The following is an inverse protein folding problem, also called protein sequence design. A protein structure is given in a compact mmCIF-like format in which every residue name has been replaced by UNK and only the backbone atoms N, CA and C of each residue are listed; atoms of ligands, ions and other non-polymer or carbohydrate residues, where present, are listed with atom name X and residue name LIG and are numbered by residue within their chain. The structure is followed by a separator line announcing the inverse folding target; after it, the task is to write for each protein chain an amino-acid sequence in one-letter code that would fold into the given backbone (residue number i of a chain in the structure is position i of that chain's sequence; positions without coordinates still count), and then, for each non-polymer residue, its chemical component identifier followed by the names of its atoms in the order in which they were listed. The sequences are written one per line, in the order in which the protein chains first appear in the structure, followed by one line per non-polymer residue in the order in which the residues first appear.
data_IF_806575620243
#
_entry.id   IF_806575620243
#
_cell.length_a   1.000
_cell.length_b   1.000
_cell.length_c   1.000
_cell.angle_alpha   90.00
_cell.angle_beta   90.00
_cell.angle_gamma   90.00
#
_symmetry.space_group_name_H-M   'P 1'
#
loop_
_entity.id
_entity.type
_entity.pdbx_description
1 polymer ?
#
# COMPACT_ATOMS: atom_id res chain seq x y z
N UNK A 1 2.04 -84.40 36.62
CA UNK A 1 2.87 -83.92 35.52
C UNK A 1 2.05 -82.70 35.19
N UNK A 2 0.45 -82.49 34.59
CA UNK A 2 0.07 -82.08 33.47
C UNK A 2 -0.28 -80.45 34.17
N UNK A 3 -0.50 -79.97 35.32
CA UNK A 3 -1.24 -78.85 36.02
C UNK A 3 0.16 -77.72 35.59
N UNK A 4 1.23 -77.76 35.36
CA UNK A 4 2.32 -76.85 34.96
C UNK A 4 2.20 -76.40 33.44
N UNK A 5 1.74 -77.04 32.41
CA UNK A 5 1.42 -76.36 31.32
C UNK A 5 0.53 -75.89 31.22
N UNK A 6 -1.15 -75.85 31.87
CA UNK A 6 -1.87 -75.20 31.72
C UNK A 6 -1.80 -73.75 32.38
N UNK A 7 -0.85 -73.60 33.37
CA UNK A 7 -0.92 -72.50 33.86
C UNK A 7 0.26 -71.39 33.17
N UNK A 8 1.27 -71.85 32.39
CA UNK A 8 2.16 -71.02 31.63
C UNK A 8 1.61 -70.71 30.45
N UNK A 9 0.95 -71.40 29.71
CA UNK A 9 0.14 -71.05 28.18
C UNK A 9 -1.03 -70.12 28.74
N UNK A 10 -2.18 -70.18 29.97
CA UNK A 10 -3.21 -68.91 30.37
C UNK A 10 -2.62 -67.86 30.37
N UNK A 11 -0.95 -67.67 31.41
CA UNK A 11 -0.53 -66.58 31.17
C UNK A 11 0.22 -66.28 30.22
N UNK A 12 1.01 -66.85 29.39
CA UNK A 12 1.52 -66.09 27.82
C UNK A 12 -0.07 -65.55 27.39
N UNK A 13 -1.74 -65.97 27.38
CA UNK A 13 -2.27 -65.50 26.45
C UNK A 13 -3.09 -64.18 26.84
N UNK A 14 -2.73 -64.57 28.53
CA UNK A 14 -3.31 -63.14 29.05
C UNK A 14 -2.37 -61.84 28.80
N UNK A 15 -0.35 -62.29 28.90
CA UNK A 15 0.38 -61.49 28.19
C UNK A 15 -0.10 -60.82 26.82
N UNK A 16 -0.23 -61.54 26.24
CA UNK A 16 -0.59 -61.39 24.95
C UNK A 16 -1.93 -60.49 24.52
N UNK A 17 -3.13 -60.64 25.29
CA UNK A 17 -4.20 -59.99 25.78
C UNK A 17 -3.86 -58.50 25.90
N UNK A 18 -2.77 -58.55 27.30
CA UNK A 18 -2.47 -57.07 27.59
C UNK A 18 -1.92 -56.35 26.55
N UNK A 19 -0.64 -57.00 25.64
CA UNK A 19 0.30 -56.19 24.59
C UNK A 19 -1.12 -55.95 23.75
N UNK A 20 -1.66 -56.35 23.18
CA UNK A 20 -2.53 -55.86 21.98
C UNK A 20 -3.73 -55.00 22.43
N UNK A 21 -3.89 -55.07 23.64
CA UNK A 21 -4.72 -53.61 24.62
C UNK A 21 -3.87 -52.54 24.45
N UNK A 22 -3.08 -52.48 25.09
CA UNK A 22 -1.85 -51.55 25.15
C UNK A 22 -1.08 -51.03 23.71
N UNK A 23 -1.29 -51.94 22.88
CA UNK A 23 -0.75 -51.09 21.38
C UNK A 23 -1.80 -50.79 20.65
N UNK A 24 -3.42 -51.75 21.51
CA UNK A 24 -4.62 -50.72 20.40
C UNK A 24 -4.93 -48.94 21.10
N UNK A 25 -4.96 -49.28 22.30
CA UNK A 25 -4.53 -48.12 23.26
C UNK A 25 -3.43 -46.63 22.40
N UNK A 26 -2.22 -47.23 21.99
CA UNK A 26 -1.37 -46.50 21.61
C UNK A 26 -1.12 -46.08 20.55
N UNK A 27 -2.17 -46.87 19.48
CA UNK A 27 -2.46 -46.40 17.95
C UNK A 27 -4.15 -45.30 18.25
N UNK A 28 -5.02 -45.41 19.25
CA UNK A 28 -5.86 -44.12 19.29
C UNK A 28 -5.26 -43.12 19.73
N UNK A 29 -4.89 -43.15 20.69
CA UNK A 29 -3.66 -42.24 21.44
C UNK A 29 -2.63 -41.22 20.16
N UNK A 30 -2.20 -41.89 18.80
CA UNK A 30 -1.35 -41.51 18.12
C UNK A 30 -2.18 -41.23 17.11
N UNK A 31 -3.40 -41.55 16.96
CA UNK A 31 -4.52 -40.75 16.11
C UNK A 31 -4.75 -39.56 16.15
N UNK A 32 -5.62 -39.52 17.96
CA UNK A 32 -5.90 -38.35 18.76
C UNK A 32 -4.80 -37.62 18.59
N UNK A 33 -3.65 -37.91 18.52
CA UNK A 33 -2.12 -36.68 18.40
C UNK A 33 -2.19 -35.75 17.39
N UNK A 34 -2.34 -37.23 16.01
CA UNK A 34 -2.49 -36.43 15.22
C UNK A 34 -3.79 -35.78 14.73
N UNK A 35 -4.56 -35.85 14.65
CA UNK A 35 -5.82 -35.17 14.88
C UNK A 35 -5.68 -33.68 15.42
N UNK A 36 -5.04 -33.58 16.72
CA UNK A 36 -4.80 -32.62 17.32
C UNK A 36 -3.89 -31.74 16.60
N UNK A 37 -2.59 -31.98 15.94
CA UNK A 37 -1.88 -31.50 15.40
C UNK A 37 -2.82 -31.12 14.55
N UNK A 38 -2.94 -31.44 13.60
CA UNK A 38 -4.22 -31.42 12.05
C UNK A 38 -4.80 -29.85 12.32
N UNK A 39 -5.69 -29.76 13.65
CA UNK A 39 -6.63 -28.97 14.11
C UNK A 39 -5.35 -27.44 14.43
N UNK A 40 -4.62 -27.79 15.35
CA UNK A 40 -3.48 -26.55 15.38
C UNK A 40 -2.89 -26.06 14.19
N UNK A 41 -2.52 -27.04 13.57
CA UNK A 41 -2.31 -26.17 11.84
C UNK A 41 -3.27 -25.47 11.02
N UNK A 42 -4.27 -26.16 10.94
CA UNK A 42 -5.35 -25.65 10.26
C UNK A 42 -5.51 -24.14 10.85
N UNK A 43 -5.65 -24.09 12.36
CA UNK A 43 -6.13 -22.96 13.16
C UNK A 43 -4.83 -21.62 13.01
N UNK A 44 -3.63 -22.52 12.91
CA UNK A 44 -2.43 -21.33 12.90
C UNK A 44 -2.56 -21.15 11.24
N UNK A 45 -3.01 -21.70 10.30
CA UNK A 45 -2.80 -20.72 9.23
C UNK A 45 -3.99 -20.20 9.16
N UNK A 46 -5.48 -20.79 9.20
CA UNK A 46 -6.81 -19.42 9.62
C UNK A 46 -6.03 -17.70 10.72
N UNK A 47 -5.57 -18.08 11.46
CA UNK A 47 -4.90 -16.91 12.22
C UNK A 47 -4.03 -16.02 11.15
N UNK A 48 -3.22 -16.67 10.73
CA UNK A 48 -2.51 -15.76 8.92
C UNK A 48 -3.20 -15.25 8.62
N UNK A 49 -4.00 -16.14 8.07
CA UNK A 49 -5.09 -15.49 6.91
C UNK A 49 -5.88 -14.12 7.42
N UNK A 50 -6.05 -14.34 8.51
CA UNK A 50 -6.80 -12.73 9.41
C UNK A 50 -5.84 -12.05 9.94
N UNK A 51 -4.75 -12.07 9.99
CA UNK A 51 -3.73 -11.28 10.57
C UNK A 51 -3.12 -10.00 9.15
N UNK A 52 -3.35 -11.37 8.07
CA UNK A 52 -2.31 -10.81 6.77
C UNK A 52 -3.90 -9.57 6.16
N UNK A 53 -4.96 -9.85 6.40
CA UNK A 53 -6.18 -9.55 6.04
C UNK A 53 -6.45 -8.28 6.47
N UNK A 54 -6.44 -8.45 8.35
CA UNK A 54 -6.12 -7.25 9.10
C UNK A 54 -5.24 -6.31 8.52
N UNK A 55 -3.48 -6.60 8.62
CA UNK A 55 -2.84 -6.03 7.71
C UNK A 55 -3.33 -5.28 6.71
N UNK A 56 -3.72 -5.94 5.70
CA UNK A 56 -4.46 -5.21 4.27
C UNK A 56 -5.29 -4.42 4.84
N UNK A 57 -6.59 -4.33 5.58
CA UNK A 57 -7.27 -3.30 5.96
C UNK A 57 -6.85 -2.22 6.62
N UNK A 58 -5.78 -2.36 7.37
CA UNK A 58 -5.43 -1.16 8.21
C UNK A 58 -4.76 -0.34 7.36
N UNK A 59 -3.77 -1.11 6.31
CA UNK A 59 -2.66 -0.47 5.38
C UNK A 59 -3.09 0.41 3.87
N UNK A 60 -4.54 -0.33 4.06
CA UNK A 60 -5.83 0.39 3.03
C UNK A 60 -6.59 1.21 3.06
N UNK A 61 -6.07 2.44 4.77
CA UNK A 61 -7.38 3.00 5.39
C UNK A 61 -6.58 4.32 4.18
N UNK A 62 -7.82 5.15 3.58
CA UNK A 62 -7.51 6.30 3.02
C UNK A 62 -8.39 7.42 3.66
N UNK A 63 -8.11 8.63 3.24
CA UNK A 63 -9.33 9.57 2.99
C UNK A 63 -9.66 10.28 2.25
N UNK A 64 -10.90 10.33 2.97
CA UNK A 64 -12.50 10.50 1.97
C UNK A 64 -12.86 11.73 2.23
N UNK A 65 -13.77 12.63 1.22
CA UNK A 65 -14.19 13.77 0.96
C UNK A 65 -15.65 13.50 0.81
N UNK A 66 -16.62 14.32 1.36
CA UNK A 66 -18.32 14.11 0.96
C UNK A 66 -18.02 15.50 -0.04
N UNK A 67 -18.82 15.61 -1.45
CA UNK A 67 -18.92 16.68 -1.82
C UNK A 67 -20.15 17.35 -1.76
N UNK A 68 -19.74 18.34 -1.37
CA UNK A 68 -21.63 18.83 -0.75
C UNK A 68 -22.50 19.71 -1.55
N UNK A 69 -22.06 18.84 -2.80
CA UNK A 69 -23.13 19.80 -3.84
C UNK A 69 -23.26 18.24 -4.63
N UNK A 70 -22.66 17.35 -4.62
CA UNK A 70 -23.55 16.30 -4.89
C UNK A 70 -24.70 15.83 -4.24
N UNK A 71 -25.64 15.21 -4.92
CA UNK A 71 -27.22 15.09 -4.64
C UNK A 71 -27.17 13.67 -4.04
N UNK A 72 -26.09 13.13 -3.78
CA UNK A 72 -25.95 11.81 -3.91
C UNK A 72 -24.85 11.52 -2.47
N UNK A 73 -24.63 12.36 -1.95
CA UNK A 73 -23.41 12.56 -0.90
C UNK A 73 -22.65 11.69 -1.35
N UNK A 74 -22.42 11.00 -2.76
CA UNK A 74 -21.15 10.32 -2.97
C UNK A 74 -19.67 10.87 -2.29
N UNK A 75 -19.06 9.23 -1.66
CA UNK A 75 -17.47 9.53 -0.75
C UNK A 75 -16.78 9.61 -1.50
N UNK A 76 -15.49 9.93 -2.19
CA UNK A 76 -14.87 10.17 -3.24
C UNK A 76 -13.47 10.20 -2.52
N UNK A 77 -12.53 8.98 -2.57
CA UNK A 77 -10.98 9.34 -2.24
C UNK A 77 -10.22 10.26 -2.28
N UNK A 78 -9.86 10.75 -1.15
CA UNK A 78 -9.23 12.50 -1.34
C UNK A 78 -7.45 12.47 -2.00
N UNK A 79 -7.66 12.79 -2.85
CA UNK A 79 -6.02 13.22 -3.22
C UNK A 79 -5.64 14.39 -2.80
N UNK A 80 -4.47 14.71 -3.40
CA UNK A 80 -3.27 16.05 -3.56
C UNK A 80 -4.16 16.79 -4.63
N UNK A 81 -4.77 16.66 -6.05
CA UNK A 81 -5.04 17.09 -6.77
C UNK A 81 -6.58 17.45 -6.80
N UNK A 82 -7.23 16.55 -5.80
CA UNK A 82 -8.87 17.05 -5.68
C UNK A 82 -9.03 17.60 -4.65
N UNK A 83 -7.79 17.74 -3.56
CA UNK A 83 -8.28 19.04 -2.30
C UNK A 83 -7.96 20.27 -3.35
N UNK A 84 -7.21 20.81 -4.32
CA UNK A 84 -7.42 21.71 -5.18
C UNK A 84 -8.73 22.11 -5.52
N UNK A 85 -9.22 21.23 -6.10
CA UNK A 85 -11.21 21.33 -6.55
C UNK A 85 -12.07 21.19 -5.52
N UNK A 86 -11.26 20.88 -4.09
CA UNK A 86 -12.74 21.22 -3.37
C UNK A 86 -12.81 22.51 -2.65
N UNK A 87 -14.27 23.06 -2.53
CA UNK A 87 -14.52 24.30 -1.98
C UNK A 87 -13.34 25.68 -3.15
N UNK A 88 -13.13 25.43 -4.43
CA UNK A 88 -12.62 26.12 -5.00
C UNK A 88 -11.08 26.78 -4.58
N UNK A 89 -10.36 25.62 -4.30
CA UNK A 89 -9.18 25.80 -3.30
C UNK A 89 -8.87 26.72 -2.19
N UNK A 90 -10.02 26.34 -1.25
CA UNK A 90 -9.78 26.22 0.36
C UNK A 90 -9.33 25.95 1.31
N UNK A 91 -8.58 24.79 0.58
CA UNK A 91 -8.16 23.71 1.22
C UNK A 91 -6.65 23.56 0.58
N UNK A 92 -5.72 23.38 1.24
CA UNK A 92 -4.32 23.27 0.42
C UNK A 92 -3.56 21.93 1.15
N UNK A 93 -2.99 21.11 0.62
CA UNK A 93 -1.85 20.09 1.40
C UNK A 93 -0.64 20.82 1.37
N UNK A 94 -0.16 20.84 2.74
CA UNK A 94 1.41 21.20 2.83
C UNK A 94 2.58 20.14 3.36
N UNK A 95 3.68 20.32 2.79
CA UNK A 95 4.57 19.07 2.86
C UNK A 95 5.84 19.90 3.51
N UNK A 96 6.25 18.76 4.44
CA UNK A 96 7.21 19.38 5.18
C UNK A 96 8.46 19.65 4.90
N UNK A 97 9.32 21.21 4.49
CA UNK A 97 10.12 21.09 4.18
C UNK A 97 11.61 21.15 5.01
N UNK A 98 11.48 20.45 5.89
CA UNK A 98 12.66 20.87 7.47
C UNK A 98 11.78 21.69 8.30
N UNK A 99 13.15 21.61 9.14
CA UNK A 99 12.87 22.76 10.85
C UNK A 99 13.55 23.91 10.48
N UNK A 100 13.52 25.37 11.32
CA UNK A 100 13.74 26.39 10.86
C UNK A 100 14.90 26.41 12.63
N UNK A 101 15.68 27.54 12.58
CA UNK A 101 16.76 27.59 13.16
C UNK A 101 16.27 27.65 14.72
N UNK A 102 15.18 27.13 15.25
CA UNK A 102 14.45 27.56 16.41
C UNK A 102 13.83 25.70 16.49
N UNK A 103 14.07 24.93 15.48
CA UNK A 103 13.13 23.50 15.04
C UNK A 103 11.76 23.84 15.16
N UNK A 104 11.13 24.50 14.82
CA UNK A 104 10.05 24.56 14.31
C UNK A 104 9.75 24.14 12.63
N UNK A 105 8.88 23.25 12.57
CA UNK A 105 8.70 22.69 11.11
C UNK A 105 8.32 23.95 9.77
N UNK A 106 9.09 23.66 8.89
CA UNK A 106 9.05 24.99 7.57
C UNK A 106 8.23 23.92 6.72
N UNK A 107 6.60 24.70 6.15
CA UNK A 107 6.06 23.86 5.58
C UNK A 107 5.73 24.33 3.86
N UNK A 108 5.91 23.88 2.97
CA UNK A 108 5.84 24.16 1.12
C UNK A 108 4.51 23.83 1.12
N UNK A 109 3.76 24.07 -0.01
CA UNK A 109 2.18 24.01 -0.05
C UNK A 109 2.74 23.10 -1.29
N UNK A 110 2.01 22.11 -1.72
CA UNK A 110 1.71 21.29 -2.42
C UNK A 110 1.03 22.25 -4.27
N UNK A 111 2.04 22.03 -4.69
CA UNK A 111 2.03 22.23 -6.23
C UNK A 111 1.92 21.30 -7.48
N UNK A 112 0.96 21.04 -8.16
CA UNK A 112 0.60 19.62 -9.26
C UNK A 112 1.65 20.09 -10.38
N UNK A 113 2.85 18.85 -10.87
CA UNK A 113 3.56 18.83 -11.69
C UNK A 113 2.85 18.09 -12.85
N UNK A 114 2.84 18.91 -13.81
CA UNK A 114 2.48 17.73 -15.19
C UNK A 114 3.64 17.53 -15.97
N UNK A 115 3.37 16.03 -16.49
CA UNK A 115 3.51 15.80 -17.42
C UNK A 115 4.15 16.53 -18.79
N UNK A 116 5.00 16.92 -19.10
CA UNK A 116 5.92 17.42 -19.94
C UNK A 116 5.89 15.99 -21.21
N UNK A 117 5.11 16.76 -22.50
CA UNK A 117 5.79 16.13 -23.96
C UNK A 117 6.11 17.20 -24.87
N UNK A 118 6.96 16.06 -25.93
CA UNK A 118 7.29 17.34 -26.73
C UNK A 118 6.58 17.30 -27.70
N UNK A 119 6.43 18.79 -28.73
CA UNK A 119 5.04 19.08 -29.55
C UNK A 119 5.33 18.93 -30.80
N UNK A 120 6.64 18.43 -31.00
CA UNK A 120 7.32 18.06 -32.65
C UNK A 120 7.67 19.64 -33.07
N UNK A 121 7.57 20.45 -32.19
CA UNK A 121 8.41 21.64 -32.70
C UNK A 121 9.79 21.96 -31.88
N UNK A 122 10.61 23.32 -32.35
CA UNK A 122 11.83 23.50 -31.75
C UNK A 122 11.53 25.00 -30.96
N UNK A 123 12.45 25.49 -30.33
CA UNK A 123 12.66 26.68 -29.89
C UNK A 123 13.70 26.91 -30.30
N UNK A 124 14.23 27.89 -30.99
CA UNK A 124 15.30 28.17 -31.82
C UNK A 124 15.99 28.91 -30.27
N UNK A 125 17.46 29.67 -30.55
CA UNK A 125 17.93 30.90 -30.02
C UNK A 125 17.54 31.66 -29.28
N UNK A 126 16.64 32.19 -30.05
CA UNK A 126 15.79 33.51 -29.80
C UNK A 126 14.89 33.09 -28.76
N UNK A 127 14.14 32.00 -29.00
CA UNK A 127 13.27 31.77 -27.70
C UNK A 127 12.12 31.42 -28.47
N UNK A 128 12.16 31.25 -29.63
CA UNK A 128 10.74 31.53 -30.42
C UNK A 128 10.69 30.29 -30.93
N UNK A 129 9.14 30.12 -31.45
CA UNK A 129 8.50 28.14 -31.91
C UNK A 129 8.55 27.94 -32.71
N UNK A 130 9.45 27.35 -33.61
CA UNK A 130 9.33 26.67 -35.28
C UNK A 130 9.07 25.40 -35.63
N UNK A 131 9.20 25.26 -36.22
CA UNK A 131 8.14 24.10 -36.53
C UNK A 131 9.33 22.84 -37.24
N UNK A 132 9.03 22.01 -37.40
CA UNK A 132 10.12 20.77 -37.62
C UNK A 132 10.54 21.33 -39.48
N UNK A 133 10.08 21.74 -40.22
CA UNK A 133 10.68 22.47 -41.60
C UNK A 133 11.45 23.61 -41.69
N UNK A 134 10.86 24.64 -40.59
CA UNK A 134 11.96 25.44 -40.50
C UNK A 134 12.66 25.08 -39.79
N UNK A 135 13.20 24.14 -38.98
CA UNK A 135 14.48 23.51 -38.10
C UNK A 135 15.27 23.29 -39.38
N UNK A 136 14.82 21.95 -40.07
CA UNK A 136 15.10 21.04 -40.89
C UNK A 136 16.40 22.15 -42.07
N UNK A 137 15.73 23.54 -41.93
CA UNK A 137 16.31 24.52 -42.86
C UNK A 137 17.43 25.46 -42.23
N UNK A 138 18.15 25.18 -41.01
CA UNK A 138 18.67 25.80 -40.42
C UNK A 138 20.05 25.74 -40.66
N UNK A 139 21.33 26.36 -40.46
CA UNK A 139 22.36 26.06 -39.93
C UNK A 139 22.80 25.37 -39.34
N UNK A 140 23.92 24.23 -39.49
CA UNK A 140 24.06 22.89 -38.31
C UNK A 140 24.66 24.28 -36.72
N UNK A 141 24.90 25.90 -36.65
CA UNK A 141 25.51 26.19 -36.05
C UNK A 141 24.23 26.66 -34.91
N UNK A 142 22.80 26.95 -35.61
CA UNK A 142 21.86 27.81 -35.28
C UNK A 142 21.07 26.22 -34.94
N UNK A 143 20.73 25.12 -35.18
CA UNK A 143 20.57 23.61 -34.64
C UNK A 143 20.70 23.42 -33.61
N UNK A 144 22.20 23.34 -33.39
CA UNK A 144 23.04 23.60 -32.08
C UNK A 144 21.96 24.75 -31.25
N UNK A 145 21.76 25.30 -31.24
CA UNK A 145 21.39 26.19 -30.24
C UNK A 145 19.70 26.10 -29.98
N UNK A 146 19.15 25.04 -30.88
CA UNK A 146 17.70 24.83 -30.70
C UNK A 146 17.49 23.72 -29.56
N UNK A 147 16.19 23.64 -28.90
CA UNK A 147 15.82 22.77 -27.90
C UNK A 147 14.28 22.44 -28.33
N UNK A 148 14.03 21.28 -27.93
CA UNK A 148 12.61 20.60 -28.48
C UNK A 148 11.65 21.43 -27.30
N UNK A 149 10.28 21.82 -27.51
CA UNK A 149 9.43 22.54 -27.44
C UNK A 149 8.26 21.31 -26.77
N UNK A 150 8.51 21.44 -25.44
CA UNK A 150 8.38 20.78 -24.66
C UNK A 150 6.75 21.71 -23.84
N UNK A 151 5.56 20.78 -24.21
CA UNK A 151 4.44 21.49 -23.22
C UNK A 151 3.78 20.42 -22.51
N UNK A 152 3.15 21.19 -21.05
CA UNK A 152 2.20 20.39 -20.24
C UNK A 152 1.42 19.92 -20.62
N UNK A 153 1.33 18.54 -20.64
CA UNK A 153 0.05 17.26 -20.44
C UNK A 153 -0.90 17.99 -19.23
N UNK A 154 -2.12 17.28 -19.11
CA UNK A 154 -3.01 17.16 -18.01
C UNK A 154 -2.81 16.11 -16.70
N UNK A 155 -1.91 15.43 -16.90
CA UNK A 155 -1.51 14.89 -16.38
C UNK A 155 -0.78 15.00 -15.13
N UNK A 156 -1.16 14.74 -14.01
CA UNK A 156 0.08 15.16 -12.75
C UNK A 156 0.81 14.03 -12.29
N UNK A 157 1.91 14.06 -12.43
CA UNK A 157 2.72 13.05 -12.05
C UNK A 157 3.29 12.88 -10.48
N UNK A 158 3.25 13.97 -9.87
CA UNK A 158 3.35 14.28 -8.09
C UNK A 158 2.28 14.46 -6.90
N UNK A 159 1.30 13.59 -7.97
CA UNK A 159 -0.09 13.34 -7.36
C UNK A 159 -0.12 12.68 -5.92
N UNK A 160 -0.58 13.07 -4.85
CA UNK A 160 -0.53 12.56 -3.72
C UNK A 160 -1.94 11.61 -3.40
N UNK A 161 -1.88 10.41 -3.17
CA UNK A 161 -2.83 8.83 -2.43
C UNK A 161 -3.74 9.88 -1.14
N UNK A 162 -4.71 9.44 -1.11
CA UNK A 162 -5.42 9.47 0.19
C UNK A 162 -4.61 8.60 1.34
N UNK A 163 -4.36 7.24 0.84
CA UNK A 163 -3.17 6.61 1.97
C UNK A 163 -2.09 7.22 2.29
N UNK A 164 -1.53 7.89 0.59
CA UNK A 164 -0.07 8.16 1.14
C UNK A 164 -0.09 9.96 2.19
N UNK A 165 -1.23 10.68 2.29
CA UNK A 165 -1.48 11.94 2.98
C UNK A 165 -1.86 11.87 4.18
N UNK A 166 -2.70 10.87 4.93
CA UNK A 166 -3.00 10.10 5.69
C UNK A 166 -1.51 9.57 6.38
N UNK A 167 -0.65 8.66 5.86
CA UNK A 167 0.85 8.24 6.72
C UNK A 167 1.31 9.77 6.66
N UNK A 168 1.53 9.86 6.04
CA UNK A 168 2.26 11.83 5.76
C UNK A 168 1.43 12.74 6.96
N UNK A 169 0.30 12.58 7.17
CA UNK A 169 -0.50 13.53 8.19
C UNK A 169 0.01 12.54 9.83
N UNK A 170 0.16 11.16 9.61
CA UNK A 170 0.52 10.18 10.94
C UNK A 170 1.70 10.78 11.34
N UNK A 171 2.50 10.69 10.33
CA UNK A 171 4.19 10.80 10.36
C UNK A 171 4.70 12.16 10.66
N UNK A 172 3.76 13.28 10.26
CA UNK A 172 4.12 14.62 10.60
C UNK A 172 4.73 15.26 9.40
N UNK A 173 4.38 14.37 8.31
CA UNK A 173 5.25 15.01 7.03
C UNK A 173 4.78 15.72 6.05
N UNK A 174 3.47 15.49 6.50
CA UNK A 174 2.35 16.22 5.72
C UNK A 174 1.53 17.05 6.49
N UNK A 175 0.69 17.58 6.04
CA UNK A 175 -0.81 18.26 7.06
C UNK A 175 -1.94 19.08 5.89
N UNK A 176 -2.79 19.48 6.35
CA UNK A 176 -3.94 20.00 5.29
C UNK A 176 -4.01 21.06 6.08
N UNK A 177 -4.42 22.22 5.85
CA UNK A 177 -4.63 23.56 5.67
C UNK A 177 -6.09 24.34 5.60
N UNK A 178 -6.28 24.91 6.13
CA UNK A 178 -7.92 26.11 5.39
C UNK A 178 -6.93 27.20 4.38
N UNK A 179 -8.08 27.74 4.26
CA UNK A 179 -7.42 29.11 3.30
C UNK A 179 -6.62 30.55 4.00
N UNK A 180 -6.70 30.23 5.28
CA UNK A 180 -5.91 30.77 6.68
C UNK A 180 -4.63 30.55 6.55
N UNK A 181 -4.72 28.98 6.18
CA UNK A 181 -2.76 28.34 6.62
C UNK A 181 -3.48 27.97 8.42
N UNK A 182 -4.74 27.70 8.49
CA UNK A 182 -4.63 26.77 9.92
C UNK A 182 -4.85 25.26 9.50
N UNK A 183 -3.91 24.58 10.64
CA UNK A 183 -4.17 23.00 10.11
C UNK A 183 -5.70 22.42 10.65
N UNK A 184 -5.96 21.32 9.82
CA UNK A 184 -7.14 20.51 10.12
C UNK A 184 -6.90 19.63 10.91
#
# INVERSE_FOLDING_TARGET
KVSKQGTTKMGLAASQARLLLLTARKSDLEYRAQQITNAEMILAMQTETVAREYSIKISNQTIKYIDANSQDQTTTDLSASALLGIAGGAYKLQLKAGVDENGNPIWNDWTPKYEQKETGNWIDGNGNVIDQDAYDVLSEADKAKCTKEMKDTSKIVNDKTGPEILEGINNGSMRIVDANGEAI
#
